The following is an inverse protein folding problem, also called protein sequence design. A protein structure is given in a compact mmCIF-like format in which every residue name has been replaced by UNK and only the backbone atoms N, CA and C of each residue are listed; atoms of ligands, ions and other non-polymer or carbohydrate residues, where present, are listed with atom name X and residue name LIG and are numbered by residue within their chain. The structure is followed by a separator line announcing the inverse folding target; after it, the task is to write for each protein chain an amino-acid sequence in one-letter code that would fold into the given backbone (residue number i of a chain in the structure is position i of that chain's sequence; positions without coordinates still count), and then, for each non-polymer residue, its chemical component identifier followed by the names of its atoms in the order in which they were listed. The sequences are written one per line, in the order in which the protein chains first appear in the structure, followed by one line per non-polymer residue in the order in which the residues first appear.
data_IF_328405329526
#
_entry.id   IF_328405329526
#
_cell.length_a   1.000
_cell.length_b   1.000
_cell.length_c   1.000
_cell.angle_alpha   90.00
_cell.angle_beta   90.00
_cell.angle_gamma   90.00
#
_symmetry.space_group_name_H-M   'P 1'
#
loop_
_entity.id
_entity.type
_entity.pdbx_description
1 polymer ?
#
# COMPACT_ATOMS: atom_id res chain seq x y z
N UNK A 1 3.01 22.83 -10.55
CA UNK A 1 2.54 21.91 -9.52
C UNK A 1 1.17 21.23 -10.37
N UNK A 2 1.19 19.97 -10.76
CA UNK A 2 0.05 19.43 -11.09
C UNK A 2 -0.74 19.04 -9.66
N UNK A 3 -1.57 19.38 -8.95
CA UNK A 3 -2.21 18.77 -8.10
C UNK A 3 -2.66 17.49 -7.92
N UNK A 4 -3.15 16.90 -7.07
CA UNK A 4 -4.25 15.69 -6.88
C UNK A 4 -5.10 15.42 -8.08
N UNK A 5 -5.71 14.60 -8.88
CA UNK A 5 -6.48 14.47 -9.95
C UNK A 5 -8.00 14.34 -9.35
N UNK A 6 -9.21 15.31 -9.71
CA UNK A 6 -10.13 15.17 -8.87
C UNK A 6 -10.99 13.81 -8.43
N UNK A 7 -11.11 12.87 -9.64
CA UNK A 7 -11.23 11.44 -9.85
C UNK A 7 -10.48 10.39 -8.76
N UNK A 8 -9.13 11.38 -8.31
CA UNK A 8 -7.72 10.15 -7.33
C UNK A 8 -8.71 10.61 -6.08
N UNK A 9 -9.15 12.31 -5.94
CA UNK A 9 -9.41 12.58 -4.29
C UNK A 9 -10.87 12.04 -4.12
N UNK A 10 -11.27 11.86 -5.03
CA UNK A 10 -13.04 10.78 -5.12
C UNK A 10 -12.56 9.42 -5.03
N UNK A 11 -12.29 9.11 -5.12
CA UNK A 11 -11.70 7.66 -4.37
C UNK A 11 -11.15 7.63 -3.28
N UNK A 12 -10.62 8.03 -3.08
CA UNK A 12 -9.27 8.64 -1.47
C UNK A 12 -10.77 8.73 -0.71
N UNK A 13 -11.67 9.57 -0.55
CA UNK A 13 -12.78 10.04 -0.05
C UNK A 13 -14.15 8.83 0.14
N UNK A 14 -13.97 8.10 -1.11
CA UNK A 14 -15.65 7.10 -0.94
C UNK A 14 -15.25 6.03 0.11
N UNK A 15 -16.17 6.03 1.02
CA UNK A 15 -16.63 5.62 1.74
C UNK A 15 -16.68 3.65 1.76
N UNK A 16 -17.58 3.50 0.32
CA UNK A 16 -17.66 2.63 0.15
C UNK A 16 -16.60 1.56 -0.59
N UNK A 17 -15.43 2.33 -1.02
CA UNK A 17 -14.08 1.27 -1.12
C UNK A 17 -13.04 1.59 -0.01
N UNK A 18 -12.45 0.29 0.44
CA UNK A 18 -11.48 0.25 1.31
C UNK A 18 -10.40 0.69 0.54
N UNK A 19 -9.36 1.50 1.12
CA UNK A 19 -7.98 1.54 1.04
C UNK A 19 -7.05 0.55 1.91
N UNK A 20 -6.20 0.05 1.17
CA UNK A 20 -5.63 -1.20 2.13
C UNK A 20 -3.72 -0.71 2.33
N UNK A 21 -3.27 -0.87 2.63
CA UNK A 21 -2.00 -0.86 2.38
C UNK A 21 -0.91 -0.57 3.64
N UNK A 22 -0.27 -0.03 3.86
CA UNK A 22 1.25 0.05 4.83
C UNK A 22 1.57 1.10 5.28
N UNK A 23 1.73 1.21 6.29
CA UNK A 23 2.45 3.11 6.90
C UNK A 23 1.48 4.06 5.71
N UNK A 24 0.11 4.25 5.42
CA UNK A 24 -0.44 4.83 5.05
C UNK A 24 -0.68 6.42 5.04
N UNK A 25 -0.87 6.46 7.00
CA UNK A 25 -0.59 7.56 7.40
C UNK A 25 0.46 8.18 6.94
N UNK A 26 1.95 7.98 6.62
CA UNK A 26 2.72 9.07 5.60
C UNK A 26 2.55 9.32 4.48
N UNK A 27 2.13 8.26 3.87
CA UNK A 27 1.84 8.46 2.43
C UNK A 27 0.23 9.44 2.59
N UNK A 28 -0.48 9.37 3.25
CA UNK A 28 -1.60 10.59 3.15
C UNK A 28 -0.75 12.25 3.79
N UNK A 29 -0.09 12.39 4.62
CA UNK A 29 0.55 13.39 4.72
C UNK A 29 1.54 13.63 3.33
N UNK A 30 2.18 12.99 2.74
CA UNK A 30 3.01 13.25 1.26
C UNK A 30 1.40 14.20 0.18
N UNK A 31 0.20 13.36 0.35
CA UNK A 31 -0.55 13.50 -0.61
C UNK A 31 -1.21 14.79 -0.18
N UNK A 32 -1.50 15.12 1.11
CA UNK A 32 -2.23 16.06 1.47
C UNK A 32 -1.27 17.43 1.02
N UNK A 33 0.00 17.48 0.79
CA UNK A 33 0.86 18.48 -0.06
C UNK A 33 -0.04 18.62 -1.12
N UNK A 34 -0.26 17.74 -2.02
CA UNK A 34 -0.63 17.95 -3.04
C UNK A 34 -1.73 18.55 -3.77
N UNK A 35 -2.97 18.51 -2.78
CA UNK A 35 -4.83 18.63 -2.18
C UNK A 35 -5.20 18.36 -1.05
N UNK A 36 -6.00 18.89 -0.82
CA UNK A 36 -6.90 19.14 0.47
C UNK A 36 -7.92 17.64 0.42
N UNK A 37 -7.88 17.05 0.88
CA UNK A 37 -9.19 16.01 0.87
C UNK A 37 -9.21 15.10 2.31
N UNK A 38 -10.12 14.39 2.73
CA UNK A 38 -10.53 13.07 4.04
C UNK A 38 -10.21 11.80 3.49
N UNK A 39 -9.09 11.13 3.90
CA UNK A 39 -9.31 10.36 3.37
C UNK A 39 -10.63 8.99 4.11
N UNK A 40 -11.46 8.43 3.60
CA UNK A 40 -12.40 7.37 4.03
C UNK A 40 -12.18 5.94 4.49
N UNK A 41 -12.42 4.92 4.85
CA UNK A 41 -12.81 3.73 4.82
C UNK A 41 -10.98 3.20 4.57
N UNK A 42 -10.19 3.28 5.26
CA UNK A 42 -8.20 3.53 5.44
C UNK A 42 -8.36 2.09 6.13
N UNK A 43 -7.58 0.88 5.85
CA UNK A 43 -7.07 0.33 6.65
C UNK A 43 -5.25 0.11 6.73
N UNK A 44 -4.84 0.33 7.36
CA UNK A 44 -3.59 0.51 7.99
C UNK A 44 -2.66 -1.28 8.58
N UNK A 45 -2.36 -2.18 7.36
CA UNK A 45 -1.81 -3.32 7.92
C UNK A 45 -1.34 -3.30 9.08
N UNK A 46 -0.12 -2.20 9.42
CA UNK A 46 1.16 -2.37 10.40
C UNK A 46 -0.06 -2.30 11.73
N UNK A 47 -1.17 -2.05 11.64
CA UNK A 47 -2.06 -1.89 13.24
C UNK A 47 -2.47 -2.41 13.46
N UNK A 48 -2.63 -3.99 12.51
CA UNK A 48 -3.60 -5.06 12.81
C UNK A 48 -2.60 -6.56 12.80
N UNK A 49 -1.47 -6.34 12.10
CA UNK A 49 -0.72 -7.59 11.99
C UNK A 49 -0.10 -7.97 13.42
N UNK A 50 -0.15 -7.51 14.64
CA UNK A 50 0.47 -6.95 15.50
C UNK A 50 -0.56 -8.41 16.56
N UNK A 51 -2.26 -8.25 16.24
CA UNK A 51 -2.77 -9.26 16.71
C UNK A 51 -2.73 -10.73 16.51
N UNK A 52 -2.10 -10.81 15.09
CA UNK A 52 -1.37 -12.12 14.59
C UNK A 52 -0.27 -12.75 15.15
N UNK A 53 0.39 -11.90 15.67
CA UNK A 53 1.69 -12.33 16.52
C UNK A 53 3.02 -11.74 15.92
N UNK A 54 2.67 -11.37 14.75
CA UNK A 54 3.21 -10.56 13.86
C UNK A 54 4.16 -9.08 14.31
N UNK A 55 4.95 -8.84 14.80
CA UNK A 55 6.49 -7.72 15.13
C UNK A 55 6.97 -7.29 14.01
N UNK A 56 7.24 -8.10 12.74
CA UNK A 56 7.18 -6.93 11.75
C UNK A 56 6.68 -6.10 11.43
N UNK A 57 7.01 -5.21 11.14
CA UNK A 57 5.48 -3.49 10.15
C UNK A 57 6.19 -3.46 9.17
N UNK A 58 7.46 -4.05 7.92
CA UNK A 58 7.39 -3.87 7.11
C UNK A 58 6.67 -4.84 6.09
N UNK A 59 6.22 -4.55 5.18
CA UNK A 59 5.53 -5.06 3.81
C UNK A 59 6.04 -6.46 3.44
N UNK A 60 7.50 -6.30 3.40
CA UNK A 60 8.26 -7.44 2.72
C UNK A 60 8.01 -8.71 3.76
N UNK A 61 8.04 -8.18 5.54
CA UNK A 61 8.23 -8.45 6.45
C UNK A 61 7.18 -9.92 6.51
N UNK A 62 6.25 -9.07 6.99
CA UNK A 62 4.70 -9.21 7.13
C UNK A 62 4.40 -10.32 5.90
N UNK A 63 4.41 -10.07 4.39
CA UNK A 63 4.28 -10.99 3.46
C UNK A 63 4.92 -12.43 3.42
N UNK A 64 6.80 -11.85 3.92
CA UNK A 64 7.20 -13.56 4.27
C UNK A 64 7.06 -14.46 5.20
N UNK A 65 5.96 -13.86 6.37
CA UNK A 65 5.69 -14.75 7.40
C UNK A 65 4.89 -14.98 7.42
N UNK A 66 4.03 -14.57 6.51
CA UNK A 66 2.10 -15.06 5.75
C UNK A 66 2.16 -16.27 4.61
N UNK A 67 3.47 -15.87 3.92
CA UNK A 67 3.10 -16.15 2.59
C UNK A 67 4.97 -17.55 2.44
N UNK A 68 5.45 -17.06 3.32
CA UNK A 68 6.75 -18.07 2.74
C UNK A 68 7.73 -17.54 1.74
N UNK A 69 7.05 -15.95 1.54
CA UNK A 69 7.69 -15.96 0.16
C UNK A 69 8.32 -14.57 0.26
N UNK A 70 9.29 -14.03 -0.29
CA UNK A 70 10.26 -12.89 -0.24
C UNK A 70 9.33 -11.72 -1.65
N UNK A 71 9.21 -10.66 -1.29
CA UNK A 71 9.04 -9.40 -2.54
C UNK A 71 10.59 -8.80 -2.67
N UNK A 72 10.80 -8.83 -3.44
CA UNK A 72 12.28 -7.74 -3.99
C UNK A 72 11.88 -6.44 -3.69
N UNK A 73 13.23 -5.39 -3.41
CA UNK A 73 13.16 -4.11 -2.74
C UNK A 73 14.02 -3.53 -3.95
N UNK A 74 14.87 -4.23 -4.81
CA UNK A 74 15.65 -3.54 -5.80
C UNK A 74 14.95 -2.18 -6.28
N UNK A 75 14.17 -1.97 -6.87
CA UNK A 75 13.45 -0.67 -7.20
C UNK A 75 12.86 0.77 -6.33
N UNK A 76 13.18 0.20 -4.96
CA UNK A 76 13.05 1.18 -3.87
C UNK A 76 13.50 2.60 -3.64
N UNK A 77 14.75 2.69 -4.38
CA UNK A 77 15.65 3.62 -4.29
C UNK A 77 16.16 4.07 -6.20
N UNK A 78 15.51 4.00 -6.77
CA UNK A 78 15.38 3.85 -8.31
C UNK A 78 15.16 5.57 -8.54
N UNK A 79 15.50 6.16 -9.34
CA UNK A 79 15.25 7.29 -9.74
C UNK A 79 13.55 6.78 -10.38
N UNK A 80 12.62 7.41 -9.56
CA UNK A 80 11.15 7.31 -9.60
C UNK A 80 10.44 8.80 -10.14
N UNK A 81 11.43 9.56 -10.76
CA UNK A 81 11.08 10.87 -11.55
C UNK A 81 11.38 10.68 -13.08
N UNK A 82 12.15 9.46 -13.64
CA UNK A 82 11.79 9.13 -14.51
C UNK A 82 10.41 9.52 -15.03
N UNK A 83 10.70 9.86 -16.23
CA UNK A 83 9.42 9.96 -17.79
C UNK A 83 8.84 9.05 -18.03
N UNK A 84 9.52 8.13 -18.24
CA UNK A 84 8.99 6.51 -18.37
C UNK A 84 9.68 5.40 -17.49
N UNK A 85 9.29 5.14 -16.68
CA UNK A 85 9.15 3.65 -15.71
C UNK A 85 9.79 2.35 -16.54
N UNK A 86 10.89 1.87 -15.69
CA UNK A 86 11.36 0.47 -16.27
C UNK A 86 9.96 -0.18 -15.85
N UNK A 87 10.21 -1.61 -16.83
CA UNK A 87 9.08 -2.62 -16.34
C UNK A 87 9.39 -3.27 -14.53
N UNK A 88 10.84 -2.74 -14.43
CA UNK A 88 10.97 -3.18 -13.13
C UNK A 88 10.22 -2.40 -11.93
N UNK A 89 10.87 -1.23 -12.19
CA UNK A 89 9.91 -0.21 -11.35
C UNK A 89 8.36 -0.39 -11.72
N UNK A 90 7.35 -0.39 -12.85
CA UNK A 90 6.35 -1.26 -12.77
C UNK A 90 5.69 -2.02 -11.98
N UNK A 91 6.46 -3.46 -12.00
CA UNK A 91 6.38 -4.14 -11.47
C UNK A 91 6.42 -4.37 -9.75
N UNK A 92 7.10 -3.60 -9.30
CA UNK A 92 7.83 -3.37 -7.74
C UNK A 92 6.44 -2.55 -7.42
N UNK A 93 6.26 -1.10 -8.27
CA UNK A 93 4.96 -0.59 -7.33
C UNK A 93 3.97 -1.56 -7.48
N UNK A 94 3.34 -2.04 -8.39
CA UNK A 94 2.07 -3.33 -8.25
C UNK A 94 2.24 -4.74 -7.41
N UNK A 95 3.62 -4.79 -7.23
CA UNK A 95 3.73 -6.06 -6.31
C UNK A 95 3.68 -5.42 -4.71
N UNK A 96 3.55 -4.27 -4.48
CA UNK A 96 3.22 -3.83 -3.39
C UNK A 96 1.93 -3.17 -3.18
N UNK A 97 1.25 -2.97 -3.72
CA UNK A 97 -0.50 -2.73 -4.33
C UNK A 97 -0.64 -4.42 -3.54
N UNK A 98 -0.15 -5.11 -4.57
CA UNK A 98 -1.19 -6.56 -4.75
C UNK A 98 -0.87 -7.26 -3.47
N UNK A 99 0.33 -7.10 -2.60
CA UNK A 99 0.82 -7.70 -1.33
C UNK A 99 -0.20 -7.35 -0.58
N UNK A 100 -0.47 -5.67 -0.32
CA UNK A 100 -1.12 -5.21 0.85
C UNK A 100 -3.13 -6.02 1.01
N UNK A 101 -3.62 -6.26 -0.50
CA UNK A 101 -4.00 -7.03 -1.20
C UNK A 101 -4.50 -8.45 -0.30
N UNK A 102 -3.55 -9.44 -0.96
CA UNK A 102 -3.10 -10.29 -0.26
C UNK A 102 -2.90 -11.10 0.71
N UNK A 103 -2.07 -9.77 1.54
CA UNK A 103 -2.31 -9.86 2.63
C UNK A 103 -3.87 -9.76 3.69
N UNK A 104 -4.15 -9.02 3.36
CA UNK A 104 -5.81 -8.32 3.85
C UNK A 104 -6.72 -9.56 3.96
N UNK A 105 -6.57 -10.15 2.49
CA UNK A 105 -7.48 -11.34 2.21
C UNK A 105 -7.31 -12.39 3.17
N UNK A 106 -5.55 -12.66 3.15
CA UNK A 106 -5.52 -13.82 4.06
C UNK A 106 -6.18 -13.60 5.59
N UNK A 107 -5.90 -12.59 6.14
CA UNK A 107 -6.05 -11.83 7.48
C UNK A 107 -7.92 -11.81 8.02
N UNK A 108 -8.52 -11.12 7.13
CA UNK A 108 -9.97 -10.67 7.55
C UNK A 108 -10.71 -11.09 6.78
N UNK A 109 -10.76 -11.11 5.30
CA UNK A 109 -11.17 -12.21 4.43
C UNK A 109 -11.52 -13.66 4.60
N UNK A 110 -10.92 -14.54 4.87
CA UNK A 110 -10.94 -16.37 5.57
C UNK A 110 -10.50 -16.65 4.14
N UNK A 111 -10.31 -16.09 2.61
CA UNK A 111 -9.41 -16.60 1.39
C UNK A 111 -8.80 -17.51 1.61
N UNK A 112 -9.28 -19.21 1.32
CA UNK A 112 -7.91 -19.94 1.45
C UNK A 112 -6.69 -19.61 0.72
N UNK A 113 -5.68 -19.73 1.00
CA UNK A 113 -4.44 -19.94 0.36
C UNK A 113 -4.52 -20.93 -0.77
#
# INVERSE_FOLDING_TARGET
LIGLARPLIELLENPAITKIGVSLRDDFMLLRKLATFNPQSCIDLQNSVGSFGIQDKSLQKIYAILFEKKISKAQRLSNWESEVLSDAQQRYAATDAWACLKIYDLLFQNDPI
#
